data_IF_952248394266
#
_entry.id   IF_952248394266
#
_cell.length_a   1.000
_cell.length_b   1.000
_cell.length_c   1.000
_cell.angle_alpha   90.00
_cell.angle_beta   90.00
_cell.angle_gamma   90.00
#
_symmetry.space_group_name_H-M   'P 1'
#
loop_
_entity.id
_entity.type
_entity.pdbx_description
1 polymer ?
#
# COMPACT_ATOMS: atom_id res chain seq x y z
N UNK A 1 -8.40 -4.34 -3.51
CA UNK A 1 -8.48 -3.76 -5.36
C UNK A 1 -7.84 -2.31 -4.48
N UNK A 2 -9.12 -1.33 -3.57
CA UNK A 2 -9.17 -0.05 -3.36
C UNK A 2 -7.73 0.05 -2.58
N UNK A 3 -6.77 -0.27 -1.92
CA UNK A 3 -5.52 -0.21 -1.46
C UNK A 3 -4.66 0.34 -2.42
N UNK A 4 -4.56 -1.13 -3.14
CA UNK A 4 -3.65 -0.61 -4.43
C UNK A 4 -3.95 0.01 -5.22
N UNK A 5 -5.03 0.71 -5.67
CA UNK A 5 -5.79 1.99 -6.39
C UNK A 5 -4.85 3.51 -5.74
N UNK A 6 -5.17 3.18 -4.25
CA UNK A 6 -4.51 4.55 -3.32
C UNK A 6 -3.17 4.81 -3.56
N UNK A 7 -2.13 3.48 -3.68
CA UNK A 7 -1.00 3.24 -3.75
C UNK A 7 -0.65 4.13 -5.11
N UNK A 8 -0.95 3.67 -5.99
CA UNK A 8 -0.70 3.90 -7.51
C UNK A 8 -1.22 5.35 -8.05
N UNK A 9 -2.61 5.66 -7.39
CA UNK A 9 -2.73 6.99 -7.65
C UNK A 9 -1.56 7.73 -7.02
N UNK A 10 -1.58 7.59 -5.73
CA UNK A 10 -0.65 8.93 -5.09
C UNK A 10 0.64 8.56 -5.80
N UNK A 11 1.38 7.49 -5.97
CA UNK A 11 2.72 7.79 -6.70
C UNK A 11 2.49 8.34 -7.91
N UNK A 12 1.54 8.19 -8.76
CA UNK A 12 1.10 8.43 -10.35
C UNK A 12 1.08 9.81 -10.46
N UNK A 13 0.53 10.41 -9.59
CA UNK A 13 0.44 12.28 -8.96
C UNK A 13 1.60 12.64 -8.65
N UNK A 14 3.11 12.07 -8.40
CA UNK A 14 4.27 12.79 -7.94
C UNK A 14 5.03 12.15 -8.70
N UNK A 15 5.29 11.17 -10.24
CA UNK A 15 5.80 10.87 -10.50
C UNK A 15 6.22 12.13 -12.15
N UNK A 16 7.64 11.98 -12.41
CA UNK A 16 8.00 12.99 -13.52
C UNK A 16 6.99 12.69 -14.82
N UNK A 17 6.79 14.04 -15.43
CA UNK A 17 5.61 14.18 -16.31
C UNK A 17 6.52 14.25 -18.07
N UNK A 18 7.70 14.92 -17.91
CA UNK A 18 8.71 15.56 -19.00
C UNK A 18 9.40 14.07 -19.53
N UNK A 19 9.46 12.97 -18.74
CA UNK A 19 10.11 11.73 -19.14
C UNK A 19 8.98 10.74 -18.67
N UNK A 20 9.14 9.54 -19.65
CA UNK A 20 8.96 8.05 -18.74
C UNK A 20 9.71 7.66 -17.43
N UNK A 21 8.40 7.68 -16.26
CA UNK A 21 8.62 7.52 -15.23
C UNK A 21 9.43 5.67 -14.87
N UNK A 22 10.47 5.84 -13.72
CA UNK A 22 10.63 4.34 -13.86
C UNK A 22 10.87 3.41 -12.06
N UNK A 23 10.09 2.47 -12.42
CA UNK A 23 8.93 2.01 -11.10
C UNK A 23 9.42 0.48 -10.90
N UNK A 24 9.52 0.03 -9.89
CA UNK A 24 9.36 -1.30 -8.93
C UNK A 24 8.39 -1.51 -8.55
N UNK A 25 7.74 -2.59 -8.84
CA UNK A 25 6.79 -3.08 -7.69
C UNK A 25 6.67 -4.33 -7.30
N UNK A 26 6.28 -4.14 -5.49
CA UNK A 26 6.39 -5.75 -5.36
C UNK A 26 5.31 -5.89 -4.69
N UNK A 27 4.91 -7.48 -4.89
CA UNK A 27 3.29 -7.79 -4.33
C UNK A 27 3.63 -8.35 -3.20
N UNK A 28 2.58 -8.74 -2.19
CA UNK A 28 3.15 -9.67 -0.91
C UNK A 28 3.12 -11.19 -1.37
N UNK A 29 2.64 -11.83 -0.38
CA UNK A 29 2.44 -13.67 -0.79
C UNK A 29 1.55 -13.52 -1.86
N UNK A 30 2.28 -14.26 -2.89
CA UNK A 30 0.98 -15.05 -3.87
C UNK A 30 0.40 -15.90 -3.58
N UNK A 31 0.72 -16.88 -2.39
CA UNK A 31 -0.75 -17.54 -1.80
C UNK A 31 -1.89 -16.60 -1.04
N UNK A 32 -1.44 -15.12 -0.84
CA UNK A 32 -2.88 -14.49 -0.44
C UNK A 32 -3.54 -13.61 -1.64
N UNK A 33 -4.91 -13.98 -1.26
CA UNK A 33 -6.34 -13.34 -2.18
C UNK A 33 -5.53 -11.47 -2.25
N UNK A 34 -5.52 -10.99 -0.71
CA UNK A 34 -5.38 -9.89 -1.09
C UNK A 34 -4.52 -8.80 -1.70
N UNK A 35 -3.13 -9.99 -1.55
CA UNK A 35 -1.54 -9.42 -2.43
C UNK A 35 -1.87 -9.35 -4.16
N UNK A 36 -2.90 -10.44 -4.75
CA UNK A 36 -3.73 -10.49 -5.89
C UNK A 36 -4.67 -8.89 -6.02
N UNK A 37 -5.67 -8.79 -5.17
CA UNK A 37 -6.08 -7.93 -5.07
C UNK A 37 -5.88 -6.58 -5.20
N UNK A 38 -4.95 -6.32 -4.38
CA UNK A 38 -3.83 -5.07 -4.15
C UNK A 38 -2.47 -4.75 -5.63
N UNK A 39 -2.27 -6.16 -5.89
CA UNK A 39 -1.83 -6.31 -7.80
C UNK A 39 -2.99 -5.54 -8.40
N UNK A 40 -3.81 -5.85 -8.54
CA UNK A 40 -5.33 -5.60 -9.66
C UNK A 40 -5.53 -4.10 -9.29
N UNK A 41 -5.55 -3.92 -8.09
CA UNK A 41 -6.01 -2.23 -7.94
C UNK A 41 -4.84 -1.41 -8.62
N UNK A 42 -3.32 -1.72 -8.37
CA UNK A 42 -2.42 -1.43 -9.22
C UNK A 42 -2.64 -1.36 -10.26
N UNK A 43 -2.50 -2.36 -11.07
CA UNK A 43 -3.08 -2.49 -12.00
C UNK A 43 -3.93 -1.44 -12.66
N UNK A 44 -5.15 -1.56 -12.48
CA UNK A 44 -6.18 -0.08 -13.10
C UNK A 44 -6.00 1.11 -13.03
N UNK A 45 -4.68 1.00 -12.35
CA UNK A 45 -4.21 2.64 -12.69
C UNK A 45 -2.48 2.81 -13.30
N UNK A 46 -2.19 1.54 -13.54
CA UNK A 46 -0.77 1.70 -13.47
C UNK A 46 -0.63 1.61 -15.62
N UNK A 47 -1.37 0.33 -15.70
CA UNK A 47 -1.62 -0.83 -16.69
C UNK A 47 -1.63 0.63 -17.93
N UNK A 48 -3.19 1.73 -17.76
CA UNK A 48 -2.80 2.13 -19.28
C UNK A 48 -1.61 3.48 -18.82
N UNK A 49 -1.29 3.40 -18.45
CA UNK A 49 0.21 4.68 -18.45
C UNK A 49 1.39 3.71 -18.91
N UNK A 50 1.49 2.46 -18.30
CA UNK A 50 2.62 1.71 -18.70
C UNK A 50 2.77 1.38 -20.09
N UNK A 51 0.93 0.97 -21.05
CA UNK A 51 0.79 0.81 -22.18
C UNK A 51 1.07 2.27 -22.90
N UNK A 52 0.79 2.83 -22.32
CA UNK A 52 1.13 4.59 -23.43
C UNK A 52 3.02 5.04 -23.18
N UNK A 53 3.28 3.87 -22.44
CA UNK A 53 4.84 4.37 -22.65
C UNK A 53 5.13 5.44 -21.36
N UNK A 54 4.23 5.59 -20.67
CA UNK A 54 4.48 7.10 -19.53
C UNK A 54 5.14 6.22 -18.37
N UNK A 55 4.89 5.01 -18.16
CA UNK A 55 5.65 4.28 -16.77
C UNK A 55 5.99 3.20 -17.70
N UNK A 56 7.46 2.75 -17.41
CA UNK A 56 8.29 1.62 -17.07
C UNK A 56 8.42 0.70 -15.94
N UNK A 57 8.21 -0.30 -16.21
CA UNK A 57 8.37 -1.19 -14.88
C UNK A 57 10.14 -1.97 -15.01
N UNK A 58 11.35 -1.94 -14.11
CA UNK A 58 11.98 -1.54 -14.28
C UNK A 58 12.20 -3.33 -13.49
N UNK A 59 11.21 -3.97 -12.38
CA UNK A 59 11.61 -5.23 -12.05
C UNK A 59 10.16 -5.31 -11.58
N UNK A 60 9.71 -6.19 -11.10
CA UNK A 60 8.58 -6.57 -10.53
C UNK A 60 8.58 -8.06 -9.90
N UNK A 61 8.00 -8.75 -8.50
CA UNK A 61 8.23 -9.71 -8.08
C UNK A 61 7.50 -9.35 -6.71
N UNK A 62 7.28 -10.82 -6.69
CA UNK A 62 6.25 -11.47 -5.09
C UNK A 62 6.84 -11.40 -3.78
N UNK A 63 6.94 -10.77 -2.92
CA UNK A 63 7.29 -10.85 -1.76
C UNK A 63 6.92 -12.29 -0.33
N UNK A 64 7.83 -13.37 -0.90
CA UNK A 64 6.71 -14.60 -0.56
C UNK A 64 7.07 -14.25 1.24
N UNK A 65 5.92 -15.06 1.64
CA UNK A 65 5.19 -14.60 3.19
C UNK A 65 5.44 -13.59 3.81
N UNK A 66 5.31 -12.25 2.89
CA UNK A 66 5.60 -10.68 3.45
C UNK A 66 6.73 -10.42 4.28
N UNK A 67 7.88 -11.38 3.88
CA UNK A 67 8.66 -11.08 4.74
C UNK A 67 9.60 -9.96 4.28
N UNK A 68 10.25 -8.90 5.01
CA UNK A 68 11.05 -7.84 4.82
C UNK A 68 12.46 -8.14 3.89
N UNK A 69 13.06 -9.23 3.97
CA UNK A 69 13.54 -9.95 4.02
C UNK A 69 14.04 -10.14 2.61
N UNK A 70 12.97 -10.58 2.30
CA UNK A 70 12.54 -11.25 0.76
C UNK A 70 12.33 -9.61 -0.05
N UNK A 71 11.51 -9.03 0.61
CA UNK A 71 11.49 -7.32 -0.50
C UNK A 71 12.74 -7.06 -0.40
N UNK A 72 14.00 -6.71 0.35
CA UNK A 72 14.91 -6.51 0.46
C UNK A 72 15.72 -6.98 -0.73
N UNK A 73 15.66 -8.24 -0.75
CA UNK A 73 16.55 -9.03 -1.89
C UNK A 73 15.99 -8.77 -3.13
N UNK A 74 14.96 -8.72 -3.69
CA UNK A 74 14.01 -7.90 -4.52
C UNK A 74 14.29 -6.25 -4.90
N UNK A 75 14.51 -5.86 -3.92
CA UNK A 75 15.29 -4.30 -4.24
C UNK A 75 16.50 -3.99 -4.66
N UNK A 76 17.33 -4.89 -3.89
CA UNK A 76 18.64 -5.33 -3.88
C UNK A 76 18.67 -5.31 -6.16
N UNK A 77 17.75 -6.77 -6.48
CA UNK A 77 17.96 -7.49 -7.70
C UNK A 77 17.56 -6.22 -8.62
N UNK A 78 16.15 -5.41 -7.74
CA UNK A 78 15.86 -4.19 -8.72
C UNK A 78 17.14 -3.06 -9.21
N UNK A 79 17.83 -2.62 -8.31
CA UNK A 79 18.68 -1.65 -8.15
C UNK A 79 20.21 -1.75 -9.38
N UNK A 80 20.10 -3.40 -9.13
CA UNK A 80 21.61 -3.75 -10.04
C UNK A 80 20.90 -4.14 -11.56
N UNK A 81 19.66 -3.90 -11.70
CA UNK A 81 18.93 -3.73 -12.79
C UNK A 81 19.23 -2.65 -13.47
N UNK A 82 18.31 -1.89 -12.54
CA UNK A 82 18.04 -0.39 -13.22
C UNK A 82 18.95 0.48 -12.89
N UNK A 83 20.08 0.45 -12.65
CA UNK A 83 20.81 1.47 -12.02
C UNK A 83 20.01 2.52 -10.68
N UNK A 84 20.83 3.29 -10.28
CA UNK A 84 20.12 4.34 -9.63
C UNK A 84 19.21 4.95 -9.81
N UNK A 85 18.88 4.88 -11.51
CA UNK A 85 17.42 6.34 -11.90
C UNK A 85 16.48 4.93 -11.45
N UNK A 86 15.33 5.53 -10.40
CA UNK A 86 14.55 5.32 -9.79
C UNK A 86 13.78 6.06 -9.34
N UNK A 87 12.50 6.27 -9.99
CA UNK A 87 11.32 7.08 -9.22
C UNK A 87 10.77 6.59 -8.24
N UNK A 88 10.36 5.46 -8.17
CA UNK A 88 9.18 5.04 -6.86
C UNK A 88 9.17 3.17 -7.41
N UNK A 89 9.40 3.02 -5.49
CA UNK A 89 8.80 1.53 -5.37
C UNK A 89 7.17 1.61 -5.26
N UNK A 90 6.48 1.25 -5.75
CA UNK A 90 5.27 0.66 -5.42
C UNK A 90 4.84 -0.82 -4.67
N UNK A 91 4.99 -0.36 -3.40
CA UNK A 91 5.30 -1.78 -2.34
C UNK A 91 3.64 -1.91 -1.81
N UNK A 92 3.35 -3.48 -1.62
CA UNK A 92 1.99 -3.62 -1.23
C UNK A 92 1.25 -3.37 0.35
N UNK A 93 2.46 -3.41 1.08
CA UNK A 93 2.73 -3.45 2.68
C UNK A 93 3.65 -2.63 3.26
N UNK A 94 3.48 -2.21 4.30
CA UNK A 94 4.78 -1.11 5.20
C UNK A 94 6.02 -2.02 5.61
N UNK A 95 5.77 -3.67 6.08
CA UNK A 95 6.87 -4.39 6.01
C UNK A 95 7.65 -4.60 5.09
N UNK A 96 7.28 -4.99 4.22
CA UNK A 96 7.71 -5.35 2.77
C UNK A 96 8.28 -4.08 2.35
N UNK A 97 7.98 -2.62 2.65
CA UNK A 97 8.28 -0.96 2.14
C UNK A 97 9.42 -1.05 3.10
N UNK A 98 9.42 -1.59 4.37
CA UNK A 98 10.84 -1.20 5.37
C UNK A 98 11.78 -2.09 4.73
N UNK A 99 11.90 -3.51 4.64
CA UNK A 99 12.82 -4.13 3.61
C UNK A 99 13.19 -3.45 2.50
N UNK A 100 12.73 -2.75 1.67
CA UNK A 100 12.70 -2.45 0.50
C UNK A 100 13.47 -1.20 0.47
N UNK A 101 12.88 -0.16 1.59
CA UNK A 101 14.08 0.85 2.30
C UNK A 101 15.40 0.57 3.01
N UNK A 102 14.96 -0.09 3.12
CA UNK A 102 17.04 -0.65 3.71
C UNK A 102 17.71 -1.00 2.78
N UNK A 103 17.71 -1.76 1.39
CA UNK A 103 18.10 -1.78 0.49
C UNK A 103 18.56 -0.85 -0.55
N UNK A 104 17.63 0.40 -0.11
CA UNK A 104 17.51 1.80 -0.99
C UNK A 104 18.73 2.75 -0.13
N UNK A 105 18.59 2.59 0.95
CA UNK A 105 19.58 3.17 2.67
C UNK A 105 21.05 2.66 1.96
N UNK A 106 21.47 1.66 2.03
CA UNK A 106 22.67 0.78 1.05
C UNK A 106 23.29 1.23 -0.18
N UNK A 107 22.35 1.92 -0.61
CA UNK A 107 22.59 2.66 -1.96
C UNK A 107 22.42 4.08 -2.16
N UNK A 108 22.32 4.60 -1.47
CA UNK A 108 22.19 5.99 -0.98
C UNK A 108 20.86 6.97 -1.95
N UNK A 109 19.82 5.82 -1.61
CA UNK A 109 18.72 6.50 -2.63
C UNK A 109 17.03 6.56 -1.64
N UNK A 110 17.22 6.12 -0.77
CA UNK A 110 16.20 6.18 0.86
C UNK A 110 16.18 7.83 0.90
N UNK A 111 14.80 7.96 0.60
CA UNK A 111 14.27 9.80 0.54
C UNK A 111 14.30 10.02 -0.92
N UNK A 112 14.82 9.50 -1.66
CA UNK A 112 15.02 9.81 -3.36
C UNK A 112 14.29 9.24 -4.06
N UNK A 113 13.82 7.99 -3.87
CA UNK A 113 13.10 7.45 -4.30
C UNK A 113 11.54 7.29 -3.73
N UNK A 114 10.66 7.58 -4.43
CA UNK A 114 9.28 7.54 -3.67
C UNK A 114 8.92 5.84 -3.53
N UNK A 115 8.06 5.83 -1.88
CA UNK A 115 7.90 4.30 -1.63
C UNK A 115 6.40 4.16 -0.63
N UNK A 116 5.87 3.57 -1.64
CA UNK A 116 4.25 3.53 -1.12
C UNK A 116 4.40 2.80 -0.01
N UNK A 117 3.41 1.98 1.09
CA UNK A 117 3.02 0.99 2.04
C UNK A 117 1.42 1.17 2.06
N UNK A 118 1.11 0.05 3.17
CA UNK A 118 0.00 -0.22 3.23
C UNK A 118 -0.23 -0.61 5.18
N UNK A 119 -0.86 -0.08 6.06
CA UNK A 119 -1.39 -0.68 7.20
C UNK A 119 -1.04 -0.01 8.40
N UNK A 120 -0.45 1.55 8.20
CA UNK A 120 0.19 2.67 9.19
C UNK A 120 1.02 1.82 10.27
N UNK A 121 2.30 1.58 10.13
CA UNK A 121 2.75 0.75 11.03
C UNK A 121 3.19 1.40 11.47
N UNK A 122 3.82 1.39 12.83
CA UNK A 122 4.17 2.50 13.46
C UNK A 122 6.10 2.99 13.56
N UNK A 123 6.43 1.87 12.65
CA UNK A 123 7.75 1.83 12.15
C UNK A 123 7.88 2.91 10.18
N UNK A 124 6.78 2.60 9.89
CA UNK A 124 6.13 3.35 8.73
C UNK A 124 5.79 4.51 8.97
N UNK A 125 4.92 4.86 9.91
CA UNK A 125 4.75 6.53 10.36
C UNK A 125 6.02 6.94 10.62
N UNK A 126 6.77 6.37 11.05
CA UNK A 126 8.07 7.29 12.13
C UNK A 126 8.83 7.53 10.39
N UNK A 127 8.82 6.42 9.41
CA UNK A 127 9.48 6.51 8.31
C UNK A 127 9.01 7.74 7.22
N UNK A 128 7.64 7.70 7.41
CA UNK A 128 7.10 8.80 6.48
C UNK A 128 7.18 10.42 7.42
N UNK A 129 7.47 10.54 8.79
CA UNK A 129 7.88 11.52 9.19
C UNK A 129 9.53 11.98 8.69
N UNK A 130 10.29 11.21 8.75
CA UNK A 130 11.98 11.06 8.54
C UNK A 130 11.85 11.64 6.55
N UNK A 131 10.69 11.09 6.24
CA UNK A 131 10.68 11.65 4.70
C UNK A 131 10.94 9.67 3.87
N UNK A 132 11.57 8.86 3.97
CA UNK A 132 12.14 7.79 3.57
C UNK A 132 11.31 6.60 3.14
N UNK A 133 9.92 6.96 3.77
CA UNK A 133 8.70 6.58 3.05
C UNK A 133 7.88 7.50 2.50
N UNK A 134 7.48 7.58 1.34
CA UNK A 134 6.46 8.52 1.17
C UNK A 134 4.89 8.70 1.88
N UNK A 135 4.13 7.11 1.77
CA UNK A 135 3.05 7.19 2.22
C UNK A 135 2.76 5.93 3.12
N UNK A 136 1.64 5.46 3.56
CA UNK A 136 1.05 4.37 3.83
C UNK A 136 -0.48 4.14 3.21
N UNK A 137 -1.16 3.44 3.08
CA UNK A 137 -2.33 2.81 3.41
C UNK A 137 -3.29 3.08 4.65
N UNK A 138 -3.81 3.96 5.13
CA UNK A 138 -4.32 3.15 6.56
C UNK A 138 -5.82 3.01 6.41
N UNK A 139 -6.25 1.66 7.06
CA UNK A 139 -7.72 1.45 7.16
C UNK A 139 -7.89 1.36 8.85
N UNK A 140 -9.31 2.05 9.39
CA UNK A 140 -9.85 2.57 10.25
C UNK A 140 -10.24 1.38 10.98
N UNK A 141 -8.89 0.51 11.60
CA UNK A 141 -9.75 -0.61 12.12
C UNK A 141 -10.42 -0.89 13.45
N UNK A 142 -10.61 0.29 13.85
CA UNK A 142 -11.63 0.73 15.50
C UNK A 142 -12.83 0.73 14.53
N UNK A 143 -13.13 1.43 13.50
CA UNK A 143 -14.55 1.53 12.62
C UNK A 143 -14.67 -0.07 11.98
N UNK A 144 -13.55 -0.31 11.45
CA UNK A 144 -14.18 -2.13 10.84
C UNK A 144 -14.29 -2.84 11.86
N UNK A 145 -13.83 -2.68 13.22
CA UNK A 145 -14.08 -3.90 14.47
C UNK A 145 -15.38 -3.73 14.84
N UNK A 146 -15.88 -1.99 15.27
CA UNK A 146 -17.42 -1.74 15.34
C UNK A 146 -17.91 -1.98 14.69
N UNK A 147 -18.03 -1.86 13.03
CA UNK A 147 -19.01 -2.43 12.29
C UNK A 147 -19.37 -3.39 12.37
N UNK A 148 -18.18 -4.58 12.39
CA UNK A 148 -18.19 -5.76 11.95
C UNK A 148 -19.27 -6.63 13.62
N UNK A 149 -18.92 -6.10 14.64
CA UNK A 149 -19.15 -6.38 15.89
C UNK A 149 -20.71 -5.75 15.86
N UNK A 150 -21.17 -4.65 15.53
CA UNK A 150 -22.57 -4.22 15.30
C UNK A 150 -23.56 -4.78 14.43
N UNK A 151 -23.00 -5.41 12.97
CA UNK A 151 -23.29 -6.53 12.27
C UNK A 151 -23.48 -8.23 12.56
N UNK A 152 -22.55 -8.21 13.36
CA UNK A 152 -22.60 -9.79 14.13
C UNK A 152 -24.20 -9.48 14.97
N UNK A 153 -24.67 -8.65 15.43
CA UNK A 153 -25.48 -8.66 16.45
C UNK A 153 -26.45 -8.49 15.66
N UNK A 154 -26.66 -7.61 14.83
CA UNK A 154 -27.78 -7.64 14.01
C UNK A 154 -28.50 -8.70 13.37
N UNK A 155 -27.31 -9.57 12.54
CA UNK A 155 -27.45 -10.99 11.81
C UNK A 155 -27.91 -11.47 13.14
N UNK A 156 -27.44 -11.72 14.22
CA UNK A 156 -27.81 -12.62 15.46
C UNK A 156 -29.17 -12.46 15.83
N UNK A 157 -29.71 -11.35 15.53
CA UNK A 157 -30.89 -10.79 16.11
C UNK A 157 -32.13 -10.93 15.34
N UNK A 158 -31.52 -12.06 14.21
CA UNK A 158 -32.59 -12.30 12.52
C UNK A 158 -32.63 -10.30 11.52
N UNK A 159 -32.01 -9.26 12.14
CA UNK A 159 -32.29 -8.01 11.32
C UNK A 159 -31.13 -8.43 10.62
N UNK A 160 -31.63 -7.37 9.07
CA UNK A 160 -31.11 -7.36 8.03
C UNK A 160 -30.26 -6.07 7.86
N UNK A 161 -28.81 -6.32 7.78
CA UNK A 161 -27.66 -5.46 7.83
C UNK A 161 -27.94 -4.42 6.58
N UNK A 162 -27.76 -3.22 6.14
CA UNK A 162 -28.03 -2.09 5.69
C UNK A 162 -26.75 -2.45 4.75
N UNK A 163 -26.01 -2.66 3.52
CA UNK A 163 -25.15 -3.60 2.75
C UNK A 163 -25.22 -2.13 1.68
N UNK A 164 -23.96 -1.56 1.67
CA UNK A 164 -23.31 -0.81 0.24
C UNK A 164 -22.96 -1.35 -0.81
N UNK A 165 -22.63 -2.84 -0.63
CA UNK A 165 -22.10 -3.20 -1.99
C UNK A 165 -22.49 -4.39 -2.17
N UNK A 166 -21.91 -5.32 -3.44
CA UNK A 166 -22.00 -6.99 -3.49
C UNK A 166 -20.71 -7.15 -3.86
N UNK A 167 -20.32 -8.17 -3.23
CA UNK A 167 -19.00 -9.01 -3.58
C UNK A 167 -19.12 -10.45 -4.37
N UNK A 168 -18.55 -10.74 -5.58
CA UNK A 168 -18.51 -12.09 -6.10
C UNK A 168 -17.73 -12.80 -5.11
N UNK A 169 -17.74 -13.78 -4.42
CA UNK A 169 -17.06 -15.00 -3.44
C UNK A 169 -16.34 -16.37 -4.75
N UNK A 170 -16.86 -16.34 -6.13
CA UNK A 170 -16.55 -17.44 -6.76
C UNK A 170 -18.02 -18.26 -7.10
N UNK A 171 -18.67 -18.16 -5.53
CA UNK A 171 -20.28 -19.26 -5.44
C UNK A 171 -21.16 -18.59 -5.94
N UNK A 172 -21.50 -17.22 -5.07
CA UNK A 172 -22.52 -16.74 -4.81
C UNK A 172 -22.27 -15.30 -4.85
N UNK A 173 -22.89 -14.01 -5.35
CA UNK A 173 -23.01 -12.79 -4.88
C UNK A 173 -23.09 -12.21 -3.32
N UNK A 174 -22.42 -12.35 -2.40
CA UNK A 174 -22.29 -11.63 -1.43
C UNK A 174 -22.94 -10.33 -0.98
N UNK A 175 -24.01 -9.61 0.00
CA UNK A 175 -24.10 -8.43 0.56
C UNK A 175 -23.30 -8.10 1.43
N UNK A 176 -22.35 -6.89 1.02
CA UNK A 176 -20.85 -6.66 1.89
C UNK A 176 -21.03 -4.89 2.40
N UNK A 177 -20.15 -4.88 2.96
CA UNK A 177 -19.91 -3.38 3.25
C UNK A 177 -18.79 -3.07 3.71
N UNK A 178 -18.26 -2.16 2.94
CA UNK A 178 -16.70 -1.54 2.86
C UNK A 178 -16.22 -0.52 3.81
N UNK A 179 -15.42 -0.45 4.45
CA UNK A 179 -14.95 0.40 4.77
C UNK A 179 -13.64 1.49 3.98
N UNK A 180 -14.00 2.71 4.53
CA UNK A 180 -13.18 3.49 3.43
C UNK A 180 -11.12 3.11 4.09
N UNK A 181 -10.64 3.71 2.88
CA UNK A 181 -9.12 3.77 3.11
C UNK A 181 -8.67 4.90 3.21
N UNK A 182 -7.62 5.21 3.83
CA UNK A 182 -7.15 6.66 3.72
C UNK A 182 -5.81 6.42 3.48
N UNK A 183 -5.05 6.93 2.21
CA UNK A 183 -4.04 7.77 2.11
C UNK A 183 -3.28 8.50 3.05
N UNK A 184 -2.26 8.19 3.59
CA UNK A 184 -1.87 8.64 4.89
C UNK A 184 -0.57 9.40 4.37
N UNK A 185 -0.22 10.29 4.55
CA UNK A 185 1.50 11.36 4.45
C UNK A 185 1.82 12.28 5.01
N UNK A 186 2.89 12.84 5.26
CA UNK A 186 3.44 13.43 6.29
C UNK A 186 2.62 14.65 6.57
N UNK A 187 1.58 14.95 5.26
CA UNK A 187 1.02 15.83 5.52
C UNK A 187 -0.34 15.83 6.33
N UNK A 188 -0.56 14.64 6.69
CA UNK A 188 -2.44 13.98 6.77
C UNK A 188 -2.14 12.92 8.23
N UNK A 189 -0.68 12.66 8.51
CA UNK A 189 -0.64 12.00 9.76
C UNK A 189 -0.85 12.01 10.67
N UNK A 190 -0.59 13.12 11.48
CA UNK A 190 -1.37 13.42 12.93
C UNK A 190 -2.85 13.53 12.62
N UNK A 191 -3.15 14.50 11.55
CA UNK A 191 -4.92 14.39 11.93
C UNK A 191 -5.48 13.14 11.25
N UNK A 192 -5.13 12.10 10.98
CA UNK A 192 -5.50 10.33 11.16
C UNK A 192 -5.37 9.62 11.50
N UNK A 193 -3.83 8.99 11.44
CA UNK A 193 -3.63 7.84 12.62
C UNK A 193 -2.85 8.24 14.10
N UNK A 194 -2.95 9.50 13.96
CA UNK A 194 -2.95 10.30 15.64
C UNK A 194 -4.32 10.44 15.94
N UNK A 195 -5.31 11.08 15.40
CA UNK A 195 -6.49 11.59 16.02
C UNK A 195 -7.63 10.09 16.16
N UNK A 196 -7.14 9.17 15.45
CA UNK A 196 -7.89 8.06 15.98
C UNK A 196 -7.33 7.17 16.76
N UNK A 197 -6.11 7.76 17.56
CA UNK A 197 -5.54 6.53 18.39
C UNK A 197 -5.07 5.80 17.67
N UNK A 198 -4.64 5.44 16.59
CA UNK A 198 -4.01 3.85 16.60
C UNK A 198 -2.49 4.32 16.74
N UNK A 199 -2.00 5.17 16.72
CA UNK A 199 -0.46 5.64 17.21
C UNK A 199 -0.63 7.09 18.42
N UNK A 200 0.45 6.66 18.86
CA UNK A 200 0.66 8.12 20.28
C UNK A 200 1.77 9.25 18.89
N UNK A 201 1.41 10.00 19.47
CA UNK A 201 2.15 11.19 19.04
C UNK A 201 3.64 11.34 19.33
N UNK A 202 4.08 10.44 20.30
CA UNK A 202 4.95 10.56 21.44
C UNK A 202 6.09 9.47 20.58
N UNK A 203 5.10 8.23 19.89
CA UNK A 203 5.88 7.04 19.90
C UNK A 203 6.31 6.99 18.19
N UNK A 204 5.85 8.46 17.13
CA UNK A 204 6.32 8.72 16.08
C UNK A 204 7.55 9.64 16.19
N UNK A 205 8.03 10.11 17.11
CA UNK A 205 9.74 10.29 17.30
C UNK A 205 11.02 9.51 16.77
#
# INVERSE_FOLDING_TARGET
MKVGEAQAIYAVARLPKDRPARIVRFYGAPSDNNAKLFKQGQDNILAPLIKAGKIQVVHEDWALDWKPENAKKIMNAAVTKAGRNLDAVVVSNDGTAGGAIQALQEDGLAGKVLVTGQDADLAACQRILRGTQAMTVYKPLKNLATLAARVAVEVARGQKPTTSATLDNGVKKVPSIFEKVISVDKDNLMSTVVADGFHKASDLR
#
